data_IF_980421087083
#
_entry.id   IF_980421087083
#
_cell.length_a   1.000
_cell.length_b   1.000
_cell.length_c   1.000
_cell.angle_alpha   90.00
_cell.angle_beta   90.00
_cell.angle_gamma   90.00
#
_symmetry.space_group_name_H-M   'P 1'
#
loop_
_entity.id
_entity.type
_entity.pdbx_description
1 polymer ?
#
# COMPACT_ATOMS: atom_id res chain seq x y z
N UNK A 1 21.17 -14.18 42.70
CA UNK A 1 20.16 -13.40 41.86
C UNK A 1 19.52 -13.51 40.43
N UNK A 2 17.95 -13.89 40.60
CA UNK A 2 17.29 -14.18 39.32
C UNK A 2 17.21 -12.64 38.60
N UNK A 3 17.93 -12.59 37.36
CA UNK A 3 17.66 -11.74 36.36
C UNK A 3 16.33 -11.69 35.93
N UNK A 4 15.50 -10.94 36.62
CA UNK A 4 13.94 -10.28 35.99
C UNK A 4 14.49 -9.72 35.04
N UNK A 5 14.41 -10.62 33.59
CA UNK A 5 14.46 -9.99 32.05
C UNK A 5 12.53 -9.55 32.19
N UNK A 6 12.28 -8.03 32.48
CA UNK A 6 11.09 -7.47 32.50
C UNK A 6 11.12 -7.42 30.82
N UNK A 7 10.58 -8.39 30.06
CA UNK A 7 10.05 -8.43 28.55
C UNK A 7 9.69 -7.08 28.62
N UNK A 8 9.80 -6.20 27.58
CA UNK A 8 9.67 -4.80 27.14
C UNK A 8 8.22 -5.35 26.26
N UNK A 9 7.18 -5.05 26.42
CA UNK A 9 5.84 -4.93 25.38
C UNK A 9 6.38 -5.15 24.66
N UNK A 10 5.87 -6.05 23.31
CA UNK A 10 6.13 -6.11 22.06
C UNK A 10 6.19 -5.35 21.19
N UNK A 11 6.60 -4.18 20.52
CA UNK A 11 5.83 -3.29 19.54
C UNK A 11 4.40 -3.72 19.13
N UNK A 12 3.11 -2.36 19.05
CA UNK A 12 1.96 -2.76 18.36
C UNK A 12 2.03 -3.23 17.16
N UNK A 13 3.39 -3.69 16.30
CA UNK A 13 3.42 -4.25 15.02
C UNK A 13 4.22 -5.32 15.18
N UNK A 14 3.84 -6.33 15.81
CA UNK A 14 5.22 -7.12 15.96
C UNK A 14 4.65 -8.26 15.02
N UNK A 15 5.29 -9.06 14.16
CA UNK A 15 4.83 -9.96 13.70
C UNK A 15 5.68 -11.27 13.68
N UNK A 16 5.47 -12.28 14.57
CA UNK A 16 6.22 -13.70 14.81
C UNK A 16 7.12 -13.99 13.41
N UNK A 17 8.21 -14.26 13.49
CA UNK A 17 9.29 -14.98 12.24
C UNK A 17 8.38 -15.85 11.28
N UNK A 18 7.97 -17.14 12.21
CA UNK A 18 7.21 -18.07 12.14
C UNK A 18 6.09 -18.20 11.01
N UNK A 19 5.43 -16.84 12.34
CA UNK A 19 4.22 -17.18 11.65
C UNK A 19 3.76 -16.50 10.35
N UNK A 20 4.59 -15.46 10.20
CA UNK A 20 5.09 -14.58 8.59
C UNK A 20 5.32 -15.63 7.73
N UNK A 21 6.39 -16.52 7.97
CA UNK A 21 7.11 -17.36 6.84
C UNK A 21 5.75 -18.44 6.30
N UNK A 22 5.11 -18.89 7.38
CA UNK A 22 3.79 -19.21 6.85
C UNK A 22 3.21 -19.46 6.12
N UNK A 23 2.47 -17.72 6.43
CA UNK A 23 1.70 -16.66 5.46
C UNK A 23 2.05 -16.57 4.43
N UNK A 24 3.31 -16.19 4.12
CA UNK A 24 4.25 -15.91 3.08
C UNK A 24 3.74 -16.73 2.39
N UNK A 25 4.33 -18.03 2.78
CA UNK A 25 4.14 -19.36 1.54
C UNK A 25 3.06 -19.64 1.43
N UNK A 26 2.14 -19.73 1.88
CA UNK A 26 0.96 -20.17 1.42
C UNK A 26 0.09 -19.63 0.40
N UNK A 27 0.63 -17.98 0.85
CA UNK A 27 0.44 -17.07 -0.15
C UNK A 27 1.35 -17.42 -1.68
N UNK A 28 2.58 -17.79 -1.77
CA UNK A 28 2.88 -18.54 -3.25
C UNK A 28 2.68 -19.09 -3.56
N UNK A 29 2.54 -20.37 -2.80
CA UNK A 29 2.23 -22.11 -3.47
C UNK A 29 1.19 -22.08 -3.46
N UNK A 30 -0.30 -20.98 -3.10
CA UNK A 30 -1.62 -21.11 -3.68
C UNK A 30 -2.24 -20.27 -4.33
N UNK A 31 -2.21 -19.28 -3.87
CA UNK A 31 -2.90 -17.97 -5.13
C UNK A 31 -1.68 -17.50 -5.75
N UNK A 32 -0.76 -17.35 -5.51
CA UNK A 32 0.35 -16.45 -6.48
C UNK A 32 0.63 -17.20 -8.02
N UNK A 33 0.68 -18.76 -7.11
CA UNK A 33 0.35 -19.90 -8.81
C UNK A 33 -0.78 -19.76 -9.46
N UNK A 34 -1.61 -19.76 -9.12
CA UNK A 34 -2.92 -19.37 -9.66
C UNK A 34 -2.89 -18.19 -10.80
N UNK A 35 -3.14 -17.29 -9.93
CA UNK A 35 -2.86 -15.75 -10.47
C UNK A 35 -1.53 -15.69 -11.60
N UNK A 36 -0.30 -15.90 -11.63
CA UNK A 36 0.35 -16.37 -12.38
C UNK A 36 0.21 -17.12 -13.78
N UNK A 37 -0.17 -18.37 -13.83
CA UNK A 37 -0.63 -18.56 -14.74
C UNK A 37 -1.85 -17.76 -15.75
N UNK A 38 -2.54 -17.72 -14.55
CA UNK A 38 -4.05 -16.92 -15.59
C UNK A 38 -2.91 -15.93 -16.43
N UNK A 39 -2.32 -14.96 -15.58
CA UNK A 39 -1.07 -13.90 -16.11
C UNK A 39 -0.87 -13.79 -17.15
N UNK A 40 -0.23 -15.46 -17.32
CA UNK A 40 0.63 -16.03 -18.43
C UNK A 40 2.14 -15.50 -18.04
N UNK A 41 2.47 -14.99 -16.76
CA UNK A 41 3.75 -14.38 -16.44
C UNK A 41 3.47 -14.34 -14.71
N UNK A 42 4.39 -14.16 -14.17
CA UNK A 42 4.44 -13.91 -12.55
C UNK A 42 3.89 -13.08 -11.70
N UNK A 43 2.83 -12.93 -11.03
CA UNK A 43 2.42 -11.69 -10.72
C UNK A 43 3.11 -11.13 -9.37
N UNK A 44 2.23 -10.32 -8.94
CA UNK A 44 3.00 -9.91 -7.74
C UNK A 44 2.64 -10.38 -6.48
N UNK A 45 3.88 -10.29 -5.45
CA UNK A 45 4.18 -11.36 -4.38
C UNK A 45 4.27 -10.76 -2.92
N UNK A 46 4.90 -9.64 -3.57
CA UNK A 46 4.67 -7.90 -2.23
C UNK A 46 4.92 -7.18 -2.93
N UNK A 47 4.68 -5.71 -2.49
CA UNK A 47 4.86 -4.16 -2.66
C UNK A 47 5.72 -3.85 -1.83
N UNK A 48 6.92 -3.08 -2.12
CA UNK A 48 7.58 -2.19 -1.35
C UNK A 48 7.05 -1.13 -1.36
N UNK A 49 7.39 -0.22 0.14
CA UNK A 49 7.06 0.74 0.42
C UNK A 49 8.01 1.04 1.52
N UNK A 50 8.46 2.07 0.59
CA UNK A 50 9.58 3.35 1.47
C UNK A 50 9.43 4.01 2.67
N UNK A 51 10.19 4.38 3.96
CA UNK A 51 9.56 5.04 4.90
C UNK A 51 8.72 6.50 4.16
N UNK A 52 9.29 7.20 3.41
CA UNK A 52 8.77 8.51 3.17
C UNK A 52 7.53 8.45 2.53
N UNK A 53 7.64 7.38 1.55
CA UNK A 53 5.87 7.05 1.20
C UNK A 53 4.91 6.94 2.04
N UNK A 54 5.08 6.51 3.19
CA UNK A 54 4.25 6.44 4.43
C UNK A 54 4.37 7.96 5.19
N UNK A 55 5.05 8.53 4.93
CA UNK A 55 5.13 10.01 5.54
C UNK A 55 4.18 10.47 4.89
N UNK A 56 4.43 10.72 3.53
CA UNK A 56 3.16 11.13 2.72
C UNK A 56 2.09 10.95 2.49
N UNK A 57 1.80 9.55 2.70
CA UNK A 57 0.68 8.82 2.70
C UNK A 57 -0.13 9.62 4.34
N UNK A 58 0.79 9.44 5.13
CA UNK A 58 0.28 10.31 6.07
C UNK A 58 -0.50 11.90 6.11
N UNK A 59 0.63 12.66 5.41
CA UNK A 59 -0.02 13.71 4.93
C UNK A 59 -1.10 14.21 3.98
N UNK A 60 -0.84 13.10 3.54
CA UNK A 60 -2.31 13.03 2.64
C UNK A 60 -3.90 12.80 3.30
N UNK A 61 -3.80 11.44 4.47
CA UNK A 61 -4.90 11.38 5.17
C UNK A 61 -4.96 12.91 5.80
N UNK A 62 -3.96 13.46 6.42
CA UNK A 62 -4.48 14.63 7.00
C UNK A 62 -4.98 15.88 6.16
N UNK A 63 -4.36 16.41 5.16
CA UNK A 63 -5.12 16.73 3.99
C UNK A 63 -6.65 16.81 3.59
N UNK A 64 -7.04 15.47 3.47
CA UNK A 64 -8.16 14.63 3.39
C UNK A 64 -8.73 14.71 4.48
N UNK A 65 -8.43 14.90 5.50
CA UNK A 65 -9.31 15.45 6.57
C UNK A 65 -10.02 13.93 7.04
N UNK A 66 -8.92 12.52 6.83
CA UNK A 66 -9.65 11.44 6.90
C UNK A 66 -8.76 10.83 8.29
N UNK A 67 -9.74 9.87 8.60
CA UNK A 67 -9.68 8.98 9.59
C UNK A 67 -8.59 7.78 9.63
N UNK A 68 -8.37 7.25 8.46
CA UNK A 68 -7.73 5.81 7.81
C UNK A 68 -7.51 5.86 6.98
N UNK A 69 -7.04 4.57 6.30
CA UNK A 69 -6.65 4.00 5.45
C UNK A 69 -7.57 2.62 4.81
N UNK A 70 -8.21 2.79 3.63
CA UNK A 70 -8.38 1.59 3.00
C UNK A 70 -7.87 1.08 2.13
N UNK A 71 -7.72 -0.35 2.19
CA UNK A 71 -6.38 -0.98 1.17
C UNK A 71 -7.35 -1.62 0.24
N UNK A 72 -7.22 -1.29 -1.03
CA UNK A 72 -7.88 -1.97 -1.95
C UNK A 72 -6.96 -3.27 -2.87
N UNK A 73 -7.51 -4.12 -3.58
CA UNK A 73 -6.38 -4.84 -4.46
C UNK A 73 -7.02 -4.42 -5.78
N UNK A 74 -6.04 -4.10 -6.79
CA UNK A 74 -6.27 -3.50 -7.79
C UNK A 74 -5.39 -4.55 -9.07
N UNK A 75 -5.50 -4.13 -10.08
CA UNK A 75 -4.44 -4.54 -11.06
C UNK A 75 -4.30 -3.43 -12.23
N UNK A 76 -3.38 -3.18 -12.32
CA UNK A 76 -2.36 -2.66 -13.46
C UNK A 76 -3.21 -2.49 -15.00
N UNK A 77 -3.66 -1.39 -15.31
CA UNK A 77 -4.15 -1.13 -16.93
C UNK A 77 -3.19 -1.64 -17.86
N UNK A 78 -3.48 -2.33 -18.95
CA UNK A 78 -3.09 -2.50 -20.09
C UNK A 78 -2.04 -1.45 -20.41
N UNK A 79 -0.96 -1.88 -21.31
CA UNK A 79 0.41 -0.55 -21.77
C UNK A 79 0.80 -0.13 -20.90
N UNK A 80 0.32 -0.36 -19.01
CA UNK A 80 1.40 0.16 -17.62
C UNK A 80 2.60 -0.99 -17.92
N UNK A 81 4.15 -0.36 -17.46
CA UNK A 81 4.83 -1.36 -17.07
C UNK A 81 4.68 -2.94 -16.51
N UNK A 82 3.55 -2.60 -15.26
CA UNK A 82 3.68 -4.16 -14.70
C UNK A 82 2.18 -4.65 -14.67
N UNK A 83 1.35 -4.28 -16.49
CA UNK A 83 0.05 -4.93 -16.85
C UNK A 83 -0.57 -5.92 -16.49
N UNK A 84 -1.71 -6.09 -15.45
CA UNK A 84 -2.48 -7.16 -15.17
C UNK A 84 -1.94 -7.96 -14.56
N UNK A 85 -0.65 -7.42 -13.59
CA UNK A 85 -0.01 -7.52 -12.32
C UNK A 85 -0.93 -6.64 -11.04
N UNK A 86 -1.24 -7.75 -9.60
CA UNK A 86 -1.74 -7.39 -8.30
C UNK A 86 -1.47 -5.74 -8.21
N UNK A 87 -2.07 -4.99 -7.73
CA UNK A 87 -1.30 -3.29 -7.14
C UNK A 87 -2.59 -3.17 -5.93
N UNK A 88 -1.89 -2.37 -5.16
CA UNK A 88 -2.90 -1.91 -4.05
C UNK A 88 -2.91 -0.29 -4.23
N UNK A 89 -4.27 -0.13 -3.77
CA UNK A 89 -4.82 1.02 -3.92
C UNK A 89 -5.36 2.12 -2.49
N UNK A 90 -4.89 3.00 -2.04
CA UNK A 90 -4.52 3.67 -0.98
C UNK A 90 -5.77 4.39 -0.96
N UNK A 91 -6.43 4.16 -0.20
CA UNK A 91 -7.86 5.69 -0.09
C UNK A 91 -8.14 5.91 1.38
N UNK A 92 -7.83 7.36 1.50
CA UNK A 92 -8.10 8.10 2.72
C UNK A 92 -9.85 7.71 3.19
N UNK A 93 -10.19 7.83 4.24
CA UNK A 93 -11.52 7.49 4.54
C UNK A 93 -11.99 8.38 5.67
N UNK A 94 -12.72 8.86 5.98
CA UNK A 94 -13.70 9.45 6.79
C UNK A 94 -14.67 9.15 7.72
N UNK A 95 -14.67 9.27 9.20
CA UNK A 95 -15.78 8.89 9.82
C UNK A 95 -17.07 9.68 9.14
N UNK A 96 -18.27 8.48 9.39
CA UNK A 96 -19.67 8.62 9.09
C UNK A 96 -20.66 8.27 9.82
N UNK A 97 -21.30 9.03 10.92
CA UNK A 97 -22.62 8.36 11.71
C UNK A 97 -23.56 7.79 10.12
N UNK A 98 -23.86 6.44 9.96
CA UNK A 98 -25.12 6.07 9.53
C UNK A 98 -25.83 5.37 10.56
N UNK A 99 -27.21 5.86 10.42
CA UNK A 99 -28.18 5.47 11.86
C UNK A 99 -27.22 5.45 13.17
N UNK A 100 -27.02 4.17 13.63
CA UNK A 100 -26.81 4.21 14.76
C UNK A 100 -25.21 3.54 14.61
N UNK A 101 -24.59 3.40 14.05
CA UNK A 101 -23.37 2.71 13.18
C UNK A 101 -22.33 3.54 12.69
N UNK A 102 -20.97 3.64 13.56
CA UNK A 102 -19.77 4.65 13.25
C UNK A 102 -19.42 3.47 11.43
N UNK A 103 -19.65 4.05 10.49
CA UNK A 103 -18.83 3.55 8.93
C UNK A 103 -17.09 4.73 8.86
N UNK A 104 -16.83 4.19 7.92
CA UNK A 104 -15.22 4.91 7.15
C UNK A 104 -16.02 5.06 5.90
N UNK A 105 -16.11 6.16 4.87
CA UNK A 105 -16.05 6.51 4.05
C UNK A 105 -15.21 6.72 2.98
N UNK A 106 -14.92 6.28 1.80
CA UNK A 106 -13.59 6.86 1.42
C UNK A 106 -13.76 8.15 0.53
N UNK A 107 -12.66 9.05 0.79
CA UNK A 107 -12.65 10.53 0.22
C UNK A 107 -12.24 10.40 -1.20
N UNK A 108 -13.18 10.52 -2.00
CA UNK A 108 -12.57 10.87 -3.01
C UNK A 108 -12.88 12.76 -3.16
N UNK A 109 -11.39 13.13 -4.06
CA UNK A 109 -10.70 14.26 -4.05
C UNK A 109 -11.81 15.15 -4.83
N UNK A 110 -11.81 14.02 -6.20
CA UNK A 110 -12.83 14.76 -6.88
C UNK A 110 -14.34 15.20 -7.06
N UNK A 111 -15.11 14.80 -5.72
CA UNK A 111 -16.32 14.80 -5.34
C UNK A 111 -16.07 16.03 -4.47
N UNK A 112 -14.89 16.80 -3.36
CA UNK A 112 -15.26 17.21 -2.88
C UNK A 112 -15.54 19.22 -3.22
N UNK A 113 -16.25 19.30 -2.36
CA UNK A 113 -16.76 21.19 -3.29
C UNK A 113 -15.25 21.62 -3.29
N UNK A 114 -14.16 21.87 -2.46
CA UNK A 114 -13.13 22.41 -2.58
C UNK A 114 -11.84 21.65 -3.59
N UNK A 115 -12.35 20.66 -4.31
CA UNK A 115 -11.35 20.06 -5.22
C UNK A 115 -10.69 20.89 -6.21
N UNK A 116 -10.87 22.02 -6.57
CA UNK A 116 -10.25 22.71 -7.51
C UNK A 116 -9.27 23.53 -6.75
N UNK A 117 -9.45 24.41 -5.83
CA UNK A 117 -8.51 24.70 -4.62
C UNK A 117 -7.28 23.74 -4.48
N UNK A 118 -7.60 22.39 -3.75
CA UNK A 118 -6.83 21.09 -3.51
C UNK A 118 -6.04 20.70 -4.64
N UNK A 119 -6.74 20.94 -5.98
CA UNK A 119 -5.48 20.31 -6.91
C UNK A 119 -4.88 21.54 -7.56
N UNK A 120 -4.86 22.67 -6.96
CA UNK A 120 -4.10 23.69 -7.49
C UNK A 120 -2.67 23.97 -6.32
N UNK A 121 -2.50 23.29 -5.46
CA UNK A 121 -2.03 23.33 -4.64
C UNK A 121 -0.88 22.72 -4.74
N UNK A 122 0.90 23.43 -4.98
CA UNK A 122 1.90 23.00 -5.29
C UNK A 122 2.02 21.46 -4.17
N UNK A 123 2.43 20.06 -4.67
CA UNK A 123 2.78 19.16 -3.91
C UNK A 123 4.52 19.04 -4.34
N UNK A 124 4.69 18.50 -3.05
CA UNK A 124 6.52 17.85 -3.40
C UNK A 124 5.89 16.27 -4.17
N UNK A 125 6.67 16.73 -5.52
CA UNK A 125 6.74 15.10 -6.27
C UNK A 125 7.55 14.25 -5.55
N UNK A 126 7.57 13.22 -5.03
CA UNK A 126 8.59 12.16 -4.30
C UNK A 126 9.15 12.07 -6.33
N UNK A 127 9.98 11.59 -6.57
CA UNK A 127 10.97 11.47 -7.48
C UNK A 127 11.55 10.17 -6.86
N UNK A 128 11.78 8.92 -7.30
CA UNK A 128 11.92 7.98 -7.35
C UNK A 128 13.36 7.51 -8.05
N UNK A 129 14.27 7.01 -7.42
CA UNK A 129 15.46 6.99 -8.63
C UNK A 129 15.13 5.66 -9.67
N UNK A 130 15.35 6.03 -10.49
CA UNK A 130 14.93 4.82 -11.93
C UNK A 130 13.56 5.43 -12.10
N UNK A 131 12.48 6.32 -12.07
CA UNK A 131 11.34 6.66 -12.41
C UNK A 131 11.99 7.63 -13.57
N UNK A 132 12.73 7.53 -15.02
CA UNK A 132 13.21 8.62 -15.53
C UNK A 132 11.67 8.96 -16.58
N UNK A 133 11.07 10.36 -16.52
CA UNK A 133 9.97 10.74 -16.92
C UNK A 133 8.84 10.50 -16.28
N UNK A 134 8.43 11.47 -15.54
CA UNK A 134 7.27 11.32 -14.78
C UNK A 134 5.79 11.63 -15.78
N UNK A 135 5.53 11.15 -16.47
CA UNK A 135 4.03 11.15 -16.80
C UNK A 135 2.79 10.62 -16.16
N UNK A 136 2.38 11.85 -15.62
CA UNK A 136 1.11 11.62 -14.87
C UNK A 136 0.75 10.15 -13.83
N UNK A 137 1.87 9.96 -13.56
CA UNK A 137 1.07 8.39 -12.46
C UNK A 137 0.08 8.88 -11.45
N UNK A 138 -0.96 8.49 -11.76
CA UNK A 138 -2.08 9.58 -11.38
C UNK A 138 -2.22 7.80 -10.60
N UNK A 139 -2.44 8.02 -9.33
CA UNK A 139 -2.61 7.15 -8.58
C UNK A 139 -1.96 6.63 -7.07
N UNK A 140 -1.91 7.14 -5.68
CA UNK A 140 -0.83 6.54 -4.61
C UNK A 140 -0.59 4.97 -4.41
N UNK A 141 -0.34 4.54 -5.42
CA UNK A 141 0.37 3.39 -5.94
C UNK A 141 1.70 2.99 -6.27
N UNK A 142 2.62 4.49 -5.45
CA UNK A 142 4.28 4.54 -6.22
C UNK A 142 4.94 3.11 -5.26
N UNK A 143 4.23 2.15 -4.49
CA UNK A 143 4.65 1.07 -4.41
C UNK A 143 5.78 -0.23 -5.40
N UNK A 144 6.54 -0.51 -5.02
CA UNK A 144 7.40 -1.25 -6.06
C UNK A 144 7.14 -2.87 -5.84
N UNK A 145 6.26 -3.20 -6.84
CA UNK A 145 6.53 -4.77 -6.89
C UNK A 145 6.73 -5.83 -7.23
N UNK A 146 7.25 -6.60 -6.41
CA UNK A 146 8.20 -8.20 -6.60
C UNK A 146 7.14 -9.00 -7.18
N UNK A 147 7.66 -9.70 -8.18
CA UNK A 147 8.55 -9.37 -9.48
C UNK A 147 7.80 -8.11 -10.09
N UNK A 148 8.21 -7.65 -10.85
CA UNK A 148 9.72 -7.26 -11.57
C UNK A 148 10.96 -6.95 -10.12
N UNK A 149 10.57 -6.31 -9.60
CA UNK A 149 12.07 -5.51 -8.57
C UNK A 149 11.65 -6.13 -7.03
N UNK A 150 12.61 -7.41 -7.13
CA UNK A 150 12.54 -7.83 -5.91
C UNK A 150 14.02 -7.57 -5.28
N UNK A 151 13.81 -6.81 -3.76
CA UNK A 151 14.96 -7.17 -3.17
C UNK A 151 15.39 -8.58 -2.75
N UNK A 152 16.78 -8.79 -2.48
CA UNK A 152 16.81 -10.06 -2.47
C UNK A 152 16.33 -10.72 -1.05
N UNK A 153 15.86 -12.00 -1.44
CA UNK A 153 15.11 -12.37 -0.08
C UNK A 153 15.38 -12.78 1.59
N UNK A 154 15.63 -12.08 2.45
CA UNK A 154 16.06 -12.25 3.27
C UNK A 154 15.02 -12.62 4.47
N UNK A 155 14.72 -14.19 4.14
CA UNK A 155 13.99 -14.73 5.06
C UNK A 155 14.65 -16.38 5.26
N UNK A 156 15.75 -16.39 5.08
CA UNK A 156 16.76 -17.44 5.38
C UNK A 156 16.60 -17.47 6.88
#
# INVERSE_FOLDING_TARGET
MQHHVTTKPLPFFYVGKKLSADRITRFQKQKHNLLSQALGKPDTRSIWYSKEHFVKLLEEIEFAGGDGIRIHFGMYEEGHQFAGQLCLLFTSTREKMVGNAVTHSNVILEHEANYAERASLEREVILFPGDGSVEDIKDFNLGLPCPPRCDDDFYE
#
